data_IF_949668290362
#
_entry.id   IF_949668290362
#
_cell.length_a   1.000
_cell.length_b   1.000
_cell.length_c   1.000
_cell.angle_alpha   90.00
_cell.angle_beta   90.00
_cell.angle_gamma   90.00
#
_symmetry.space_group_name_H-M   'P 1'
#
loop_
_entity.id
_entity.type
_entity.pdbx_description
1 polymer ?
#
# COMPACT_ATOMS: atom_id res chain seq x y z
N UNK A 1 7.01 10.26 3.08
CA UNK A 1 6.68 9.49 4.02
C UNK A 1 4.39 9.30 4.00
N UNK A 2 4.54 8.49 5.08
CA UNK A 2 2.77 8.40 5.25
C UNK A 2 2.57 8.86 6.76
N UNK A 3 1.37 9.28 6.85
CA UNK A 3 1.18 10.26 8.31
C UNK A 3 -0.55 9.50 8.41
N UNK A 4 -0.67 8.95 9.95
CA UNK A 4 -2.45 8.52 10.17
C UNK A 4 -2.19 9.49 11.26
N UNK A 5 -3.33 10.12 11.14
CA UNK A 5 -4.00 11.51 12.37
C UNK A 5 -5.10 10.37 13.33
N UNK A 6 -4.93 11.34 14.57
CA UNK A 6 -5.89 10.79 15.86
C UNK A 6 -7.11 10.20 15.12
N UNK A 7 -8.25 10.39 13.90
CA UNK A 7 -9.26 9.80 13.72
C UNK A 7 -8.65 8.38 12.46
N UNK A 8 -7.68 8.03 12.10
CA UNK A 8 -6.95 7.08 11.11
C UNK A 8 -7.12 7.39 9.60
N UNK A 9 -7.21 8.95 9.86
CA UNK A 9 -7.34 9.27 8.16
C UNK A 9 -5.60 9.24 7.95
N UNK A 10 -5.55 8.90 6.78
CA UNK A 10 -4.43 8.55 6.18
C UNK A 10 -3.69 9.87 5.44
N UNK A 11 -2.80 10.58 5.47
CA UNK A 11 -2.11 11.27 4.25
C UNK A 11 -0.96 11.11 4.52
N UNK A 12 -0.74 11.57 2.68
CA UNK A 12 0.79 11.52 2.18
C UNK A 12 1.53 13.25 2.48
N UNK A 13 2.74 13.06 3.27
CA UNK A 13 3.83 13.51 3.90
C UNK A 13 4.58 13.85 2.94
N UNK A 14 5.30 14.72 2.72
CA UNK A 14 6.27 14.85 1.55
C UNK A 14 7.28 16.06 2.24
N UNK A 15 8.81 15.94 1.53
CA UNK A 15 9.81 16.61 2.46
C UNK A 15 10.92 16.78 0.88
N UNK A 16 11.49 17.62 1.35
CA UNK A 16 13.26 17.76 0.39
C UNK A 16 13.70 16.51 0.71
N UNK A 17 14.64 15.94 -0.91
CA UNK A 17 14.95 14.70 -0.35
C UNK A 17 16.43 15.04 0.26
N UNK A 18 16.87 15.93 0.68
CA UNK A 18 18.34 15.92 1.51
C UNK A 18 18.09 16.60 2.96
N UNK A 19 16.57 16.87 3.42
CA UNK A 19 16.76 17.54 4.63
C UNK A 19 16.87 16.70 5.99
N UNK A 20 18.03 16.43 5.91
CA UNK A 20 18.94 15.10 7.42
C UNK A 20 18.16 16.26 8.67
N UNK A 21 17.90 17.03 9.08
CA UNK A 21 16.84 17.83 9.94
C UNK A 21 15.36 16.41 9.80
N UNK A 22 14.82 16.50 9.02
CA UNK A 22 13.87 16.08 8.96
C UNK A 22 13.48 14.15 9.41
N UNK A 23 14.87 13.76 8.26
CA UNK A 23 15.18 12.48 8.80
C UNK A 23 15.65 11.97 10.13
N UNK A 24 16.79 13.06 10.30
CA UNK A 24 16.97 12.47 11.76
C UNK A 24 15.83 12.87 12.85
N UNK A 25 14.91 13.78 12.89
CA UNK A 25 13.47 13.93 13.65
C UNK A 25 12.44 13.03 13.38
N UNK A 26 12.36 12.73 12.43
CA UNK A 26 11.05 11.91 12.18
C UNK A 26 11.60 10.20 12.58
N UNK A 27 10.96 9.24 13.62
CA UNK A 27 11.25 8.36 13.52
C UNK A 27 10.10 7.55 13.00
N UNK A 28 9.72 6.41 12.63
CA UNK A 28 8.54 5.49 11.90
C UNK A 28 8.30 4.67 13.54
N UNK A 29 6.93 4.28 13.18
CA UNK A 29 5.79 4.26 14.32
C UNK A 29 6.11 5.29 15.55
N UNK A 30 6.73 6.11 15.26
CA UNK A 30 6.79 7.44 16.42
C UNK A 30 5.01 8.37 16.09
N UNK A 31 4.99 8.83 17.64
CA UNK A 31 3.61 9.95 17.41
C UNK A 31 4.07 11.24 17.19
N UNK A 32 3.80 12.58 16.41
CA UNK A 32 4.16 13.75 16.73
C UNK A 32 2.87 14.66 16.26
N UNK A 33 3.10 15.56 16.95
CA UNK A 33 2.22 17.14 16.65
C UNK A 33 3.73 17.75 15.68
N UNK A 34 2.82 17.88 14.93
CA UNK A 34 3.78 18.41 13.42
C UNK A 34 3.29 20.41 13.18
N UNK A 35 4.10 21.28 14.03
CA UNK A 35 3.81 22.63 13.72
C UNK A 35 4.86 22.53 12.35
N UNK A 36 3.94 24.00 11.79
CA UNK A 36 4.85 24.56 11.05
C UNK A 36 4.59 23.88 9.74
N UNK A 37 3.99 22.47 9.10
CA UNK A 37 4.01 22.60 7.75
C UNK A 37 2.96 22.94 6.85
N UNK A 38 3.21 22.52 5.83
CA UNK A 38 1.97 23.34 4.23
C UNK A 38 1.74 22.14 4.07
N UNK A 39 -0.02 22.90 4.29
CA UNK A 39 -0.84 21.96 3.07
C UNK A 39 -1.05 22.49 1.51
N UNK A 40 -0.84 20.76 0.98
CA UNK A 40 -0.71 21.35 -0.40
C UNK A 40 -2.00 20.05 -1.04
N UNK A 41 -1.88 20.38 -2.19
CA UNK A 41 -3.07 19.40 -3.21
C UNK A 41 -1.80 18.42 -3.57
N UNK A 42 -2.71 16.78 -3.09
CA UNK A 42 -2.38 15.90 -3.21
C UNK A 42 -2.24 15.56 -4.88
N UNK A 43 -0.78 14.39 -4.96
CA UNK A 43 -0.46 14.47 -6.14
C UNK A 43 -1.40 14.41 -7.20
N UNK A 44 -1.75 14.02 -8.84
CA UNK A 44 -2.61 13.43 -9.10
C UNK A 44 -2.68 12.29 -9.94
N UNK A 45 -1.17 11.55 -9.60
CA UNK A 45 -1.40 10.12 -9.69
C UNK A 45 -0.43 9.46 -9.05
N UNK A 46 -0.63 8.02 -8.73
CA UNK A 46 -0.01 7.00 -7.52
C UNK A 46 0.05 7.07 -6.43
N UNK A 47 -1.71 7.65 -6.00
CA UNK A 47 -1.80 8.06 -4.65
C UNK A 47 -1.81 7.02 -3.65
N UNK A 48 -1.13 7.09 -2.25
CA UNK A 48 -0.91 6.07 -1.25
C UNK A 48 -2.34 6.35 -0.17
N UNK A 49 -2.62 7.56 -0.56
CA UNK A 49 -3.76 8.20 0.51
C UNK A 49 -5.15 8.39 -0.19
N UNK A 50 -6.37 8.19 0.43
CA UNK A 50 -7.51 8.78 -0.91
C UNK A 50 -7.25 10.37 0.44
N UNK A 51 -6.58 11.34 0.62
CA UNK A 51 -7.00 12.43 0.93
C UNK A 51 -6.53 13.55 -0.16
N UNK A 52 -7.55 14.65 -0.29
CA UNK A 52 -7.22 15.36 -1.26
C UNK A 52 -6.33 16.24 -0.94
N UNK A 53 -5.89 16.55 0.23
CA UNK A 53 -4.26 16.81 0.46
C UNK A 53 -3.09 16.76 0.68
N UNK A 54 -1.63 16.53 0.90
CA UNK A 54 -0.70 16.63 1.38
C UNK A 54 -0.21 17.58 2.07
N UNK A 55 1.03 17.38 3.18
CA UNK A 55 1.76 17.78 4.29
C UNK A 55 2.70 18.00 3.28
N UNK A 56 3.34 19.13 3.29
CA UNK A 56 4.82 19.43 3.03
C UNK A 56 5.12 19.74 4.56
N UNK A 57 6.21 19.08 4.61
CA UNK A 57 6.88 19.55 5.70
C UNK A 57 8.31 19.96 5.30
N UNK A 58 8.52 21.53 5.70
CA UNK A 58 9.73 22.54 5.12
C UNK A 58 10.71 22.46 6.40
N UNK A 59 11.82 22.63 6.19
CA UNK A 59 12.88 23.26 7.13
C UNK A 59 12.63 23.61 8.43
N UNK A 60 11.42 24.52 8.28
CA UNK A 60 10.58 25.02 9.75
C UNK A 60 10.00 24.51 10.35
N UNK A 61 9.54 23.40 9.93
CA UNK A 61 8.81 22.10 10.70
C UNK A 61 9.27 21.79 12.32
N UNK A 62 8.28 21.71 12.88
CA UNK A 62 8.99 21.06 14.04
C UNK A 62 7.96 19.91 14.65
N UNK A 63 8.86 19.00 15.22
CA UNK A 63 8.13 17.87 15.36
C UNK A 63 8.00 17.57 16.77
N UNK A 64 6.85 17.75 17.81
CA UNK A 64 7.15 17.90 19.37
C UNK A 64 6.31 16.02 19.29
N UNK A 65 7.17 15.08 19.79
CA UNK A 65 6.86 13.96 20.39
C UNK A 65 5.71 13.94 21.36
N UNK A 66 4.58 12.90 21.01
CA UNK A 66 3.54 13.26 21.82
C UNK A 66 3.44 11.44 22.13
N UNK A 67 3.37 11.28 23.57
CA UNK A 67 2.75 9.77 23.79
C UNK A 67 1.31 9.03 23.86
N UNK A 68 0.63 9.66 22.90
CA UNK A 68 -0.47 9.28 22.46
C UNK A 68 -0.87 7.93 21.76
N UNK A 69 -1.30 6.91 22.54
CA UNK A 69 -1.66 5.32 22.58
C UNK A 69 -2.47 4.90 21.78
N UNK A 70 -3.69 6.05 21.15
CA UNK A 70 -4.70 6.05 20.20
C UNK A 70 -4.82 6.29 18.83
N UNK A 71 -4.01 6.66 18.38
CA UNK A 71 -3.36 6.94 16.57
C UNK A 71 -3.15 5.39 16.03
N UNK A 72 -3.71 4.67 15.25
CA UNK A 72 -4.10 3.73 14.69
C UNK A 72 -2.10 3.40 14.10
N UNK A 73 -1.72 2.23 14.50
CA UNK A 73 -0.23 1.97 13.95
C UNK A 73 -0.43 1.50 12.54
N UNK A 74 -1.36 1.04 11.93
CA UNK A 74 -1.44 0.17 10.67
C UNK A 74 -2.61 1.06 10.07
N UNK A 75 -2.80 1.13 8.83
CA UNK A 75 -3.60 1.38 8.03
C UNK A 75 -3.86 1.06 6.95
N UNK A 76 -4.73 0.10 6.35
CA UNK A 76 -5.08 -0.24 4.92
C UNK A 76 -6.66 0.18 4.67
N UNK A 77 -6.36 0.60 3.42
CA UNK A 77 -7.51 0.97 2.27
C UNK A 77 -8.44 0.12 1.55
N UNK A 78 -8.32 -1.44 2.19
CA UNK A 78 -8.79 -2.57 1.51
C UNK A 78 -10.16 -2.63 0.58
N UNK A 79 -9.45 -2.86 -0.75
CA UNK A 79 -10.53 -2.71 -1.60
C UNK A 79 -11.23 -3.64 -1.55
N UNK A 80 -12.94 -4.03 -1.85
CA UNK A 80 -13.67 -4.77 -2.36
C UNK A 80 -13.36 -5.12 -3.82
N UNK A 81 -14.13 -6.13 -4.32
CA UNK A 81 -13.95 -6.61 -5.92
C UNK A 81 -14.36 -5.65 -6.87
N UNK A 82 -15.75 -4.97 -6.28
CA UNK A 82 -16.65 -4.17 -6.72
C UNK A 82 -16.05 -2.72 -6.95
N UNK A 83 -15.17 -2.19 -5.94
CA UNK A 83 -14.01 -0.93 -6.45
C UNK A 83 -13.29 -1.22 -7.13
N UNK A 84 -12.71 -2.14 -7.70
CA UNK A 84 -11.77 -2.38 -8.38
C UNK A 84 -11.90 -1.57 -10.23
N UNK A 85 -12.88 -1.81 -9.84
CA UNK A 85 -13.41 -0.76 -11.41
C UNK A 85 -13.21 0.62 -11.53
N UNK A 86 -13.60 0.86 -10.39
CA UNK A 86 -13.30 2.50 -10.26
C UNK A 86 -11.82 2.87 -9.65
N UNK A 87 -11.13 1.99 -9.30
CA UNK A 87 -9.52 2.41 -9.16
C UNK A 87 -9.02 2.13 -10.56
N UNK A 88 -9.30 1.11 -11.43
CA UNK A 88 -8.86 1.07 -12.82
C UNK A 88 -9.00 2.32 -13.56
N UNK A 89 -10.08 3.08 -13.11
CA UNK A 89 -10.46 4.04 -14.50
C UNK A 89 -10.76 5.32 -13.99
N UNK A 90 -10.22 5.29 -12.35
CA UNK A 90 -9.80 6.53 -12.08
C UNK A 90 -8.11 7.57 -12.01
N UNK A 91 -8.86 8.32 -12.68
CA UNK A 91 -7.93 9.74 -13.03
C UNK A 91 -6.53 9.64 -11.60
N UNK A 92 -7.13 9.52 -10.42
CA UNK A 92 -6.45 10.06 -9.47
C UNK A 92 -5.51 8.84 -9.39
N UNK A 93 -5.67 7.80 -9.95
CA UNK A 93 -4.69 6.20 -9.68
C UNK A 93 -4.26 6.17 -8.36
N UNK A 94 -5.25 5.96 -7.62
CA UNK A 94 -5.39 5.77 -5.97
C UNK A 94 -4.45 3.99 -5.79
N UNK A 95 -3.73 4.25 -5.63
CA UNK A 95 -3.21 2.78 -5.34
C UNK A 95 -3.97 1.70 -4.49
N UNK A 96 -4.07 0.48 -4.73
CA UNK A 96 -5.19 -0.47 -4.04
C UNK A 96 -4.40 -1.58 -2.77
N UNK A 97 -5.20 -1.49 -1.39
CA UNK A 97 -4.39 -2.39 -0.52
C UNK A 97 -5.66 -3.21 -1.07
N UNK A 98 -5.48 -4.88 -0.94
CA UNK A 98 -6.39 -5.47 -1.05
C UNK A 98 -6.27 -6.80 -0.40
N UNK A 99 -6.72 -7.87 0.09
CA UNK A 99 -7.12 -9.02 0.87
C UNK A 99 -7.58 -9.66 0.14
N UNK A 100 -7.26 -11.15 0.79
CA UNK A 100 -7.63 -12.59 -0.23
C UNK A 100 -6.86 -13.79 0.12
N UNK A 101 -7.37 -14.95 -0.34
CA UNK A 101 -6.97 -15.82 -0.05
C UNK A 101 -6.04 -16.72 -1.25
N UNK A 102 -5.25 -17.21 -1.09
CA UNK A 102 -4.19 -17.73 -1.71
C UNK A 102 -4.44 -19.20 -2.52
N UNK A 103 -4.86 -19.38 -3.64
CA UNK A 103 -5.59 -20.13 -4.28
C UNK A 103 -4.45 -20.87 -4.60
N UNK A 104 -4.02 -20.42 -5.87
CA UNK A 104 -2.78 -21.25 -6.23
C UNK A 104 -1.44 -19.84 -6.96
N UNK A 105 -0.37 -20.56 -7.14
CA UNK A 105 0.84 -19.76 -7.30
C UNK A 105 1.24 -20.71 -8.65
N UNK A 106 1.81 -20.21 -9.67
CA UNK A 106 1.99 -20.46 -10.75
C UNK A 106 3.74 -20.48 -10.97
N UNK A 107 4.32 -21.58 -11.43
CA UNK A 107 5.79 -21.41 -11.49
C UNK A 107 6.06 -20.35 -11.94
N UNK A 108 7.71 -19.77 -11.88
CA UNK A 108 7.98 -18.54 -12.16
C UNK A 108 7.83 -18.89 -13.70
N UNK A 109 7.39 -18.33 -14.86
CA UNK A 109 7.79 -17.95 -15.91
C UNK A 109 8.72 -17.36 -16.42
N UNK A 110 10.16 -17.65 -16.96
CA UNK A 110 11.26 -17.06 -17.39
C UNK A 110 11.19 -16.85 -18.77
N UNK A 111 11.32 -15.84 -19.25
CA UNK A 111 11.25 -15.29 -20.91
C UNK A 111 12.54 -14.35 -21.19
N UNK A 112 12.85 -13.87 -22.17
CA UNK A 112 14.19 -13.49 -22.28
C UNK A 112 14.43 -12.45 -21.80
N UNK A 113 13.36 -11.73 -21.47
CA UNK A 113 12.93 -10.00 -21.37
C UNK A 113 12.66 -9.97 -20.03
N UNK A 114 11.83 -10.99 -19.10
CA UNK A 114 11.46 -10.80 -17.47
C UNK A 114 10.86 -11.77 -17.36
N UNK A 115 11.03 -11.52 -15.92
CA UNK A 115 10.39 -13.18 -15.10
C UNK A 115 9.52 -12.82 -14.14
N UNK A 116 8.59 -13.61 -14.30
CA UNK A 116 7.31 -13.39 -14.21
C UNK A 116 6.72 -14.42 -13.52
N UNK A 117 5.94 -14.23 -11.87
CA UNK A 117 4.77 -15.30 -11.02
C UNK A 117 3.79 -14.56 -10.92
N UNK A 118 2.35 -15.62 -11.12
CA UNK A 118 0.89 -15.45 -11.00
C UNK A 118 0.34 -16.06 -9.69
N UNK A 119 -0.04 -15.14 -8.57
CA UNK A 119 -1.04 -15.75 -7.25
C UNK A 119 -2.04 -15.44 -7.56
N UNK A 120 -3.36 -16.37 -7.49
CA UNK A 120 -4.56 -16.64 -7.46
C UNK A 120 -5.11 -16.52 -6.36
N UNK A 121 -5.53 -15.06 -5.96
CA UNK A 121 -6.34 -14.85 -4.67
C UNK A 121 -7.72 -14.72 -4.94
N UNK A 122 -8.79 -15.30 -3.61
CA UNK A 122 -9.72 -15.37 -3.93
C UNK A 122 -10.46 -14.78 -2.43
N UNK A 123 -11.41 -13.46 -2.68
CA UNK A 123 -11.80 -12.59 -1.76
C UNK A 123 -12.72 -13.33 -0.89
N UNK A 124 -13.10 -12.13 -0.08
CA UNK A 124 -14.51 -12.77 1.14
C UNK A 124 -15.69 -12.87 0.55
N UNK A 125 -16.36 -12.37 -0.76
CA UNK A 125 -16.99 -11.91 -1.36
C UNK A 125 -17.33 -13.35 -2.81
N UNK A 126 -16.12 -14.28 -2.75
CA UNK A 126 -16.03 -15.21 -3.70
C UNK A 126 -15.07 -15.06 -4.92
N UNK A 127 -14.85 -13.67 -5.42
CA UNK A 127 -14.22 -12.82 -6.34
C UNK A 127 -13.12 -13.69 -6.48
N UNK A 128 -12.44 -13.28 -7.66
CA UNK A 128 -11.08 -14.27 -7.82
C UNK A 128 -10.46 -13.10 -8.40
N UNK A 129 -9.09 -12.31 -7.75
CA UNK A 129 -7.94 -11.26 -8.32
C UNK A 129 -7.01 -12.12 -8.85
N UNK A 130 -6.10 -11.90 -10.35
CA UNK A 130 -4.43 -11.97 -10.07
C UNK A 130 -3.99 -11.16 -9.83
N UNK A 131 -2.75 -11.72 -8.98
CA UNK A 131 -1.74 -10.78 -8.51
C UNK A 131 -0.20 -11.09 -9.01
N UNK A 132 0.21 -10.13 -10.11
CA UNK A 132 1.13 -10.19 -10.46
C UNK A 132 2.85 -9.95 -10.51
N UNK A 133 3.82 -10.80 -10.08
CA UNK A 133 4.89 -10.82 -9.51
C UNK A 133 6.36 -10.28 -10.50
N UNK A 134 6.59 -9.45 -10.10
CA UNK A 134 7.80 -9.41 -11.54
C UNK A 134 9.36 -9.77 -10.88
N UNK A 135 10.11 -9.83 -11.79
CA UNK A 135 11.74 -10.14 -11.54
C UNK A 135 11.83 -10.66 -9.96
N UNK A 136 12.42 -9.97 -9.33
CA UNK A 136 13.36 -10.45 -7.99
C UNK A 136 12.33 -11.04 -7.29
N UNK A 137 11.10 -10.32 -7.05
CA UNK A 137 10.37 -10.51 -6.04
C UNK A 137 9.52 -11.66 -6.42
N UNK A 138 9.06 -11.98 -8.09
CA UNK A 138 8.42 -13.61 -8.23
C UNK A 138 9.75 -14.26 -7.99
N UNK A 139 11.25 -14.36 -7.68
CA UNK A 139 11.73 -15.18 -7.15
C UNK A 139 12.05 -15.29 -5.65
N UNK A 140 11.95 -14.30 -5.01
CA UNK A 140 11.79 -13.90 -3.19
C UNK A 140 10.78 -14.00 -2.74
N UNK A 141 9.77 -14.47 -3.58
CA UNK A 141 8.46 -14.70 -2.83
C UNK A 141 8.57 -16.14 -1.73
N UNK A 142 7.73 -16.41 -1.17
CA UNK A 142 8.07 -18.02 -0.54
C UNK A 142 6.90 -18.36 -0.55
N UNK A 143 7.29 -19.80 -1.72
CA UNK A 143 5.73 -20.53 -2.43
C UNK A 143 5.43 -21.68 -1.09
N UNK A 144 6.31 -21.73 -0.16
CA UNK A 144 6.15 -22.92 0.61
C UNK A 144 4.93 -23.03 1.98
N UNK A 145 3.79 -23.80 1.45
CA UNK A 145 2.93 -24.08 2.83
C UNK A 145 1.97 -22.26 2.56
N UNK A 146 1.64 -21.65 1.69
CA UNK A 146 0.82 -20.76 1.30
C UNK A 146 -0.15 -20.81 1.04
N UNK A 147 -0.77 -22.02 0.54
CA UNK A 147 -1.94 -21.92 -0.23
C UNK A 147 -3.08 -22.57 1.23
N UNK A 148 -3.97 -20.93 0.95
CA UNK A 148 -5.02 -21.12 2.17
C UNK A 148 -4.73 -20.37 2.78
N UNK A 149 -3.63 -19.73 2.87
CA UNK A 149 -3.15 -18.57 3.59
C UNK A 149 -3.84 -17.20 3.39
N UNK A 150 -4.24 -16.43 4.12
CA UNK A 150 -4.69 -14.88 3.65
C UNK A 150 -3.04 -14.25 3.18
N UNK A 151 -3.48 -13.42 1.94
CA UNK A 151 -2.47 -12.60 1.61
C UNK A 151 -2.93 -11.08 1.48
N UNK A 152 -2.70 -9.99 2.56
CA UNK A 152 -2.31 -8.62 2.42
C UNK A 152 -1.55 -8.23 0.89
N UNK A 153 -1.94 -7.39 0.51
CA UNK A 153 -1.06 -6.79 -0.75
C UNK A 153 -1.53 -5.30 -0.32
N UNK A 154 -0.55 -4.33 -0.38
CA UNK A 154 -0.44 -3.06 -0.53
C UNK A 154 -0.31 -1.99 -1.64
N UNK A 155 -0.35 -1.36 -1.89
CA UNK A 155 -0.11 -0.18 -2.55
C UNK A 155 -0.28 -0.82 -4.26
N UNK A 156 -1.03 -1.75 -4.63
CA UNK A 156 -0.64 -2.47 -5.94
C UNK A 156 -1.37 -1.35 -6.92
N UNK A 157 -1.59 -1.69 -7.85
CA UNK A 157 -2.09 -1.03 -9.06
C UNK A 157 -3.10 -2.14 -9.42
N UNK A 158 -4.85 -1.54 -9.59
CA UNK A 158 -5.05 -2.47 -10.58
C UNK A 158 -5.22 -2.15 -11.97
N UNK A 159 -5.16 -3.27 -12.98
CA UNK A 159 -5.20 -3.51 -14.55
C UNK A 159 -6.28 -4.48 -14.68
N UNK A 160 -6.45 -4.06 -15.70
CA UNK A 160 -8.00 -4.82 -16.35
C UNK A 160 -6.90 -5.98 -17.78
N UNK A 161 -7.24 -6.68 -17.62
CA UNK A 161 -6.81 -8.00 -18.83
C UNK A 161 -7.87 -8.89 -19.49
N UNK A 162 -8.37 -8.34 -20.27
CA UNK A 162 -9.54 -9.85 -21.24
C UNK A 162 -10.47 -9.48 -20.35
N UNK A 163 -11.17 -8.61 -19.65
CA UNK A 163 -12.37 -8.36 -18.90
C UNK A 163 -11.80 -8.65 -17.25
N UNK A 164 -10.79 -9.39 -17.42
CA UNK A 164 -10.50 -9.43 -15.38
C UNK A 164 -9.55 -8.48 -15.25
N UNK A 165 -10.25 -8.32 -13.53
CA UNK A 165 -9.23 -7.44 -12.88
C UNK A 165 -8.01 -8.36 -12.30
N UNK A 166 -6.99 -7.38 -12.51
CA UNK A 166 -5.58 -7.70 -11.88
C UNK A 166 -4.98 -6.44 -11.22
N UNK A 167 -4.08 -7.42 -10.26
CA UNK A 167 -3.03 -6.55 -9.35
C UNK A 167 -1.70 -6.90 -9.83
N UNK A 168 -0.93 -5.18 -9.91
CA UNK A 168 0.16 -5.28 -10.27
C UNK A 168 1.01 -4.14 -9.39
N UNK A 169 2.12 -5.01 -9.48
CA UNK A 169 3.35 -4.21 -8.05
C UNK A 169 3.79 -3.15 -8.63
N UNK A 170 3.46 -2.24 -7.95
CA UNK A 170 4.35 -0.72 -7.70
C UNK A 170 5.77 -0.72 -7.34
N UNK A 171 6.51 0.05 -6.94
CA UNK A 171 7.53 0.73 -6.21
C UNK A 171 7.62 0.13 -4.56
N UNK A 172 6.20 0.57 -4.18
CA UNK A 172 5.39 0.97 -2.85
C UNK A 172 4.71 -0.56 -2.51
N UNK A 173 4.70 -1.67 -3.34
CA UNK A 173 3.90 -2.92 -3.05
C UNK A 173 4.70 -3.34 -1.72
N UNK A 174 4.02 -4.01 -0.73
CA UNK A 174 4.40 -4.55 0.18
C UNK A 174 3.26 -5.95 0.17
N UNK A 175 3.98 -7.09 0.42
CA UNK A 175 3.15 -8.96 0.53
C UNK A 175 3.37 -9.17 1.79
N UNK A 176 2.34 -9.46 2.35
CA UNK A 176 1.94 -9.85 3.51
C UNK A 176 1.21 -11.04 4.28
N UNK A 177 1.83 -12.29 4.10
CA UNK A 177 0.92 -13.58 4.05
C UNK A 177 0.38 -13.72 5.90
N UNK A 178 -0.48 -13.98 5.80
CA UNK A 178 -1.01 -14.35 7.65
C UNK A 178 -0.66 -13.40 8.31
N UNK A 179 -1.11 -11.99 7.94
CA UNK A 179 -0.80 -10.87 9.14
C UNK A 179 -1.72 -11.29 10.16
N UNK A 180 -1.12 -10.77 11.66
CA UNK A 180 -1.58 -10.38 12.73
C UNK A 180 -3.02 -9.98 12.63
N UNK A 181 -4.45 -10.60 13.18
CA UNK A 181 -5.57 -9.74 13.06
C UNK A 181 -5.36 -8.67 13.47
N UNK A 182 -4.76 -8.39 14.77
CA UNK A 182 -4.69 -6.82 15.23
C UNK A 182 -3.98 -5.95 14.00
N UNK A 183 -3.43 -6.03 12.95
CA UNK A 183 -2.97 -5.44 11.97
C UNK A 183 -3.89 -5.32 11.08
N UNK A 184 -4.97 -5.97 10.90
CA UNK A 184 -6.28 -6.06 10.09
C UNK A 184 -7.24 -4.75 10.21
N UNK A 185 -7.25 -4.71 11.92
CA UNK A 185 -8.03 -3.86 12.13
C UNK A 185 -7.41 -2.17 11.47
N UNK A 186 -8.61 -1.82 10.45
CA UNK A 186 -8.65 -0.35 10.08
C UNK A 186 -10.27 0.50 9.90
#
# INVERSE_FOLDING_TARGET
MLLIDQKGDLIEGKCEINDSHIYNAFKEDSCYKIDGHICTAARSSGRLADHEASILIAKRAKFHPIAERHIPRFYYNFATYDMLEDREKSYNKLLTDYLGLIQTISNVYKQKDYNMMKIKLLDEQGYTVMLTLWENIAFAFNTENVIGKVLVVTSAKVTKHQDTYQLELTNTTTLQVNPPLENLQG
#
